data_IF_534647264856
#
_entry.id   IF_534647264856
#
_cell.length_a   1.000
_cell.length_b   1.000
_cell.length_c   1.000
_cell.angle_alpha   90.00
_cell.angle_beta   90.00
_cell.angle_gamma   90.00
#
_symmetry.space_group_name_H-M   'P 1'
#
loop_
_entity.id
_entity.type
_entity.pdbx_description
1 polymer ?
#
# COMPACT_ATOMS: atom_id res chain seq x y z
N UNK A 1 28.82 -60.24 -45.44
CA UNK A 1 27.76 -59.38 -44.23
C UNK A 1 28.29 -59.13 -43.16
N UNK A 2 28.73 -57.81 -43.16
CA UNK A 2 29.36 -57.77 -41.49
C UNK A 2 28.07 -56.21 -40.77
N UNK A 3 27.17 -56.56 -40.07
CA UNK A 3 26.30 -55.66 -39.38
C UNK A 3 27.03 -54.13 -38.55
N UNK A 4 26.83 -53.22 -39.52
CA UNK A 4 27.53 -52.06 -38.76
C UNK A 4 26.70 -51.23 -37.79
N UNK A 5 26.90 -51.64 -36.74
CA UNK A 5 25.79 -50.10 -35.64
C UNK A 5 25.51 -51.79 -34.51
N UNK A 6 26.25 -51.45 -33.56
CA UNK A 6 25.71 -52.11 -32.56
C UNK A 6 24.26 -51.80 -31.48
N UNK A 7 23.82 -51.08 -32.11
CA UNK A 7 22.74 -50.56 -31.21
C UNK A 7 21.64 -49.32 -31.66
N UNK A 8 20.76 -48.72 -31.76
CA UNK A 8 19.85 -47.58 -32.18
C UNK A 8 20.56 -46.16 -31.33
N UNK A 9 20.80 -44.81 -31.86
CA UNK A 9 21.03 -44.24 -31.39
C UNK A 9 20.19 -43.43 -30.38
N UNK A 10 20.83 -43.25 -29.22
CA UNK A 10 20.00 -42.62 -28.00
C UNK A 10 19.86 -41.34 -28.29
N UNK A 11 18.46 -40.70 -29.02
CA UNK A 11 17.83 -39.65 -29.27
C UNK A 11 17.94 -38.53 -27.88
N UNK A 12 18.39 -38.18 -27.15
CA UNK A 12 18.20 -37.40 -26.39
C UNK A 12 17.50 -35.75 -26.26
N UNK A 13 16.12 -35.38 -26.13
CA UNK A 13 15.46 -34.00 -26.44
C UNK A 13 16.05 -33.69 -25.39
N UNK A 14 16.67 -32.37 -25.52
CA UNK A 14 17.09 -30.96 -24.72
C UNK A 14 15.78 -30.01 -24.15
N UNK A 15 15.58 -30.14 -22.80
CA UNK A 15 13.91 -29.57 -22.89
C UNK A 15 14.81 -28.22 -22.63
N UNK A 16 14.00 -27.15 -23.91
CA UNK A 16 14.30 -25.94 -23.67
C UNK A 16 13.94 -25.21 -22.24
N UNK A 17 15.26 -24.25 -21.98
CA UNK A 17 15.41 -23.54 -21.41
C UNK A 17 14.20 -22.51 -20.66
N UNK A 18 14.01 -23.37 -19.75
CA UNK A 18 12.00 -22.41 -19.12
C UNK A 18 12.33 -20.66 -18.80
N UNK A 19 11.68 -19.86 -18.17
CA UNK A 19 11.62 -18.66 -17.62
C UNK A 19 12.51 -18.75 -16.36
N UNK A 20 12.10 -20.13 -15.95
CA UNK A 20 12.47 -20.17 -14.31
C UNK A 20 13.93 -20.97 -14.03
N UNK A 21 14.69 -21.50 -15.59
CA UNK A 21 15.92 -21.63 -15.68
C UNK A 21 16.73 -20.23 -15.69
N UNK A 22 16.12 -19.27 -16.49
CA UNK A 22 16.89 -17.89 -16.41
C UNK A 22 16.85 -17.13 -15.83
N UNK A 23 15.80 -17.41 -14.30
CA UNK A 23 15.65 -16.45 -13.55
C UNK A 23 16.88 -17.16 -12.21
N UNK A 24 18.08 -16.81 -12.41
CA UNK A 24 19.21 -16.97 -10.78
C UNK A 24 18.09 -16.48 -10.25
N UNK A 25 18.26 -17.04 -8.94
CA UNK A 25 18.23 -16.73 -7.42
C UNK A 25 18.82 -15.50 -7.02
N UNK A 26 18.81 -14.78 -7.15
CA UNK A 26 19.32 -13.03 -6.31
C UNK A 26 18.84 -13.63 -4.56
N UNK A 27 19.22 -14.34 -4.39
CA UNK A 27 18.95 -14.18 -2.92
C UNK A 27 20.62 -13.00 -2.70
N UNK A 28 19.44 -11.81 -2.31
CA UNK A 28 19.72 -10.56 -1.88
C UNK A 28 19.64 -10.70 -0.44
N UNK A 29 20.63 -11.33 0.27
CA UNK A 29 20.02 -11.45 2.21
C UNK A 29 20.39 -9.86 2.60
N UNK A 30 19.77 -8.85 1.90
CA UNK A 30 19.49 -7.65 2.10
C UNK A 30 18.54 -7.55 2.97
N UNK A 31 18.80 -7.27 4.59
CA UNK A 31 17.67 -7.16 5.76
C UNK A 31 17.00 -6.35 5.20
N UNK A 32 15.98 -6.17 4.86
CA UNK A 32 15.03 -4.96 4.69
C UNK A 32 14.93 -3.55 5.66
N UNK A 33 15.49 -2.23 5.67
CA UNK A 33 15.70 -1.25 6.34
C UNK A 33 14.36 -1.41 7.42
N UNK A 34 14.58 -1.29 8.50
CA UNK A 34 13.10 -1.57 10.25
C UNK A 34 13.20 0.33 10.13
N UNK A 35 12.33 0.75 9.74
CA UNK A 35 11.44 2.16 9.95
C UNK A 35 10.27 2.00 11.24
N UNK A 36 10.10 2.86 11.16
CA UNK A 36 8.84 3.38 12.20
C UNK A 36 8.34 4.97 11.94
N UNK A 37 6.92 4.77 12.10
CA UNK A 37 6.02 5.65 12.73
C UNK A 37 6.27 6.04 13.83
N UNK A 38 6.60 8.05 13.50
CA UNK A 38 6.62 8.60 15.54
C UNK A 38 5.31 9.55 15.44
N UNK A 39 4.63 9.56 16.70
CA UNK A 39 4.16 10.78 17.00
C UNK A 39 4.78 11.79 17.02
N UNK A 40 4.20 12.58 16.80
CA UNK A 40 4.68 14.24 17.41
C UNK A 40 4.11 14.81 18.72
N UNK A 41 4.74 15.50 19.42
CA UNK A 41 4.45 15.87 20.64
C UNK A 41 3.52 17.06 20.52
N UNK A 42 3.47 17.64 19.19
CA UNK A 42 2.72 18.98 19.58
C UNK A 42 1.25 18.67 19.47
N UNK A 43 0.39 19.08 20.16
CA UNK A 43 -1.10 19.10 20.91
C UNK A 43 -1.68 19.13 20.15
N UNK A 44 -1.88 19.97 19.21
CA UNK A 44 -2.37 20.81 17.90
C UNK A 44 -2.83 19.94 16.84
N UNK A 45 -1.75 19.20 16.53
CA UNK A 45 -1.57 17.98 15.42
C UNK A 45 -3.53 16.87 15.92
N UNK A 46 -4.13 17.00 14.82
CA UNK A 46 -4.91 16.15 14.68
C UNK A 46 -4.71 14.71 13.77
N UNK A 47 -3.59 14.57 13.53
CA UNK A 47 -3.22 12.83 13.48
C UNK A 47 -3.00 12.51 14.11
N UNK A 48 -2.06 12.77 14.88
CA UNK A 48 -1.14 11.99 15.75
C UNK A 48 -2.65 11.40 17.06
N UNK A 49 -3.29 12.28 17.41
CA UNK A 49 -4.31 11.46 18.13
C UNK A 49 -4.98 10.24 17.73
N UNK A 50 -5.22 9.95 16.24
CA UNK A 50 -5.99 9.22 15.39
C UNK A 50 -4.44 8.04 14.72
N UNK A 51 -3.54 8.14 15.67
CA UNK A 51 -2.57 7.14 15.05
C UNK A 51 -1.82 6.73 16.41
N UNK A 52 -1.04 5.92 16.23
CA UNK A 52 0.64 5.20 17.53
C UNK A 52 1.70 5.44 16.45
N UNK A 53 2.58 5.09 17.41
CA UNK A 53 3.79 5.18 17.51
C UNK A 53 3.90 3.38 16.63
N UNK A 54 4.44 3.14 15.79
CA UNK A 54 4.14 2.06 14.96
C UNK A 54 5.92 1.33 14.04
N UNK A 55 6.41 0.16 13.88
CA UNK A 55 6.87 -0.30 12.92
C UNK A 55 6.54 -1.30 11.90
N UNK A 56 4.92 -1.64 11.95
CA UNK A 56 4.43 -2.07 11.38
C UNK A 56 2.54 -1.78 11.20
N UNK A 57 1.84 -2.66 9.99
CA UNK A 57 0.80 -2.05 9.71
C UNK A 57 -0.09 -3.51 9.29
N UNK A 58 -1.11 -3.79 9.51
CA UNK A 58 -1.78 -4.92 9.03
C UNK A 58 -2.90 -4.65 8.15
N UNK A 59 -3.29 -5.82 7.38
CA UNK A 59 -4.54 -5.50 6.34
C UNK A 59 -5.82 -6.00 6.99
N UNK A 60 -6.83 -5.42 7.10
CA UNK A 60 -7.66 -6.11 7.73
C UNK A 60 -8.25 -7.20 6.56
N UNK A 61 -8.20 -7.39 5.63
CA UNK A 61 -8.73 -7.93 4.33
C UNK A 61 -8.32 -9.47 4.32
N UNK A 62 -6.51 -9.48 4.71
CA UNK A 62 -5.78 -10.58 4.11
C UNK A 62 -5.23 -10.88 5.60
N UNK A 63 -5.19 -10.14 6.58
CA UNK A 63 -4.58 -10.96 8.01
C UNK A 63 -3.28 -10.39 7.53
N UNK A 64 -2.62 -9.76 7.09
CA UNK A 64 -0.99 -9.83 6.58
C UNK A 64 -0.36 -8.88 7.32
N UNK A 65 0.63 -9.06 8.05
CA UNK A 65 1.27 -7.98 8.54
C UNK A 65 2.43 -7.68 8.10
N UNK A 66 2.22 -6.23 7.40
CA UNK A 66 3.81 -5.39 6.73
C UNK A 66 4.38 -4.58 8.05
N UNK A 67 5.89 -4.52 7.70
CA UNK A 67 6.56 -3.70 8.24
C UNK A 67 7.00 -2.23 7.48
N UNK A 68 6.76 -1.18 8.32
CA UNK A 68 7.17 -0.26 8.18
C UNK A 68 8.41 -0.33 7.14
N UNK A 69 9.24 0.33 6.28
CA UNK A 69 10.64 0.17 5.57
C UNK A 69 11.74 1.38 5.90
N UNK A 70 10.53 3.02 6.62
CA UNK A 70 11.61 4.05 6.43
C UNK A 70 10.87 4.93 7.90
N UNK A 71 11.44 5.47 8.20
CA UNK A 71 11.25 6.62 9.23
C UNK A 71 10.30 7.57 8.84
N UNK A 72 9.24 7.89 9.55
CA UNK A 72 8.15 8.97 8.71
C UNK A 72 8.04 9.08 10.18
N UNK A 73 7.24 10.37 9.64
CA UNK A 73 6.45 11.57 11.03
C UNK A 73 5.33 11.72 10.65
N UNK A 74 4.48 12.29 11.32
CA UNK A 74 3.17 13.19 11.18
C UNK A 74 4.07 14.27 9.63
N UNK A 75 4.77 15.05 9.96
CA UNK A 75 5.14 16.20 8.85
C UNK A 75 5.74 15.70 7.58
N UNK A 76 6.01 14.33 7.06
CA UNK A 76 6.71 13.73 6.40
C UNK A 76 5.68 13.70 5.43
N UNK A 77 6.71 14.37 4.11
CA UNK A 77 5.93 14.57 2.70
C UNK A 77 6.23 13.43 1.63
N UNK A 78 5.46 13.25 0.21
CA UNK A 78 5.17 11.97 -0.30
C UNK A 78 5.30 10.64 0.68
N UNK A 79 4.10 10.53 0.90
CA UNK A 79 3.44 9.52 1.98
C UNK A 79 2.61 8.80 1.27
N UNK A 80 2.37 8.04 1.52
CA UNK A 80 1.19 6.69 0.83
C UNK A 80 1.15 5.88 2.67
N UNK A 81 -0.35 5.96 2.60
CA UNK A 81 -1.11 6.15 4.23
C UNK A 81 -2.24 5.02 4.40
N UNK A 82 -2.25 4.72 5.14
CA UNK A 82 -3.42 3.75 5.48
C UNK A 82 -4.19 4.16 6.20
N UNK A 83 -5.65 4.18 5.81
CA UNK A 83 -6.35 4.48 6.82
C UNK A 83 -7.52 3.12 7.46
N UNK A 84 -7.76 3.20 8.56
CA UNK A 84 -8.34 1.97 9.42
C UNK A 84 -10.09 2.46 9.94
N UNK A 85 -10.96 2.27 9.46
CA UNK A 85 -12.09 2.50 10.54
C UNK A 85 -12.17 1.35 11.58
N UNK A 86 -12.39 1.52 12.51
CA UNK A 86 -12.19 1.38 14.06
C UNK A 86 -13.63 0.33 13.88
N UNK A 87 -14.91 1.08 13.55
CA UNK A 87 -15.96 0.25 13.49
C UNK A 87 -16.14 -1.12 13.21
N UNK A 88 -15.97 -0.93 11.45
CA UNK A 88 -16.44 -1.73 10.78
C UNK A 88 -15.18 -2.53 9.96
N UNK A 89 -13.53 -1.91 10.15
CA UNK A 89 -12.83 -2.43 9.89
C UNK A 89 -11.96 -2.44 8.90
N UNK A 90 -13.06 -1.52 7.97
CA UNK A 90 -12.47 -1.60 6.27
C UNK A 90 -11.15 -0.02 6.13
N UNK A 91 -10.63 -0.73 5.04
CA UNK A 91 -9.34 0.33 5.44
C UNK A 91 -9.41 1.18 3.91
N UNK A 92 -8.78 2.26 3.69
CA UNK A 92 -8.78 3.12 2.78
C UNK A 92 -7.07 3.36 2.32
N UNK A 93 -6.18 3.23 1.32
CA UNK A 93 -5.18 3.80 0.72
C UNK A 93 -5.20 5.14 0.09
N UNK A 94 -4.40 6.13 0.53
CA UNK A 94 -4.51 7.54 -0.03
C UNK A 94 -2.61 7.82 0.08
N UNK A 95 -2.42 8.36 -0.76
CA UNK A 95 -1.23 9.69 -1.12
C UNK A 95 -1.55 10.83 -0.62
N UNK A 96 -0.46 11.56 -0.31
CA UNK A 96 -0.14 12.90 -0.36
C UNK A 96 0.96 13.35 -0.56
N UNK A 97 1.65 14.43 -1.23
CA UNK A 97 2.70 15.41 -1.87
C UNK A 97 3.14 15.84 -0.72
N UNK A 98 2.07 16.70 0.20
CA UNK A 98 2.21 17.35 1.17
C UNK A 98 2.42 16.81 2.77
N UNK A 99 2.70 17.16 3.60
CA UNK A 99 2.20 16.23 5.00
C UNK A 99 1.46 15.47 5.20
N UNK A 100 1.55 14.50 6.09
CA UNK A 100 0.66 13.86 6.49
C UNK A 100 -0.07 14.32 7.14
N UNK A 101 0.44 14.96 8.11
CA UNK A 101 -0.84 15.95 9.18
C UNK A 101 -1.50 17.13 8.62
N UNK A 102 -1.10 17.27 7.27
CA UNK A 102 -2.38 18.37 6.18
C UNK A 102 -3.14 17.24 5.66
N UNK A 103 -2.62 16.62 5.18
CA UNK A 103 -4.05 15.68 4.40
C UNK A 103 -4.73 15.33 5.15
N UNK A 104 -4.44 14.80 6.78
CA UNK A 104 -5.35 14.40 7.46
C UNK A 104 -6.66 15.21 7.79
N UNK A 105 -5.82 16.51 8.20
CA UNK A 105 -6.63 17.33 8.38
C UNK A 105 -8.10 17.88 6.90
N UNK A 106 -7.23 17.97 5.72
CA UNK A 106 -8.23 18.01 4.79
C UNK A 106 -9.81 16.54 4.81
N UNK A 107 -8.79 15.62 5.13
CA UNK A 107 -10.16 14.85 5.25
C UNK A 107 -10.48 14.87 6.28
N UNK A 108 -11.09 15.51 7.58
CA UNK A 108 -11.56 15.93 8.74
C UNK A 108 -12.43 17.15 8.02
N UNK A 109 -11.72 18.34 7.48
CA UNK A 109 -12.84 19.15 6.91
C UNK A 109 -13.46 18.59 5.84
N UNK A 110 -13.44 17.80 5.13
CA UNK A 110 -14.07 16.89 4.37
C UNK A 110 -15.52 15.86 4.72
N UNK A 111 -14.89 15.62 6.01
CA UNK A 111 -15.85 14.77 6.58
C UNK A 111 -17.37 15.66 7.03
N UNK A 112 -16.56 16.63 8.46
CA UNK A 112 -17.12 17.83 8.64
C UNK A 112 -17.68 19.00 7.96
N UNK A 113 -17.57 19.14 6.70
CA UNK A 113 -18.37 19.78 5.54
C UNK A 113 -19.19 18.60 4.46
N UNK A 114 -19.08 17.28 5.36
CA UNK A 114 -20.35 16.38 4.66
C UNK A 114 -19.93 16.31 2.77
N UNK A 115 -19.03 16.15 2.26
CA UNK A 115 -18.19 16.04 1.03
C UNK A 115 -18.67 14.52 0.86
N UNK A 116 -19.97 13.77 0.65
CA UNK A 116 -19.82 12.87 -0.03
C UNK A 116 -19.98 12.45 -1.13
N UNK A 117 -19.03 12.75 -1.97
CA UNK A 117 -18.29 12.35 -3.40
C UNK A 117 -17.03 12.06 -2.92
N UNK A 118 -16.63 11.89 -1.95
CA UNK A 118 -14.97 11.59 -1.57
C UNK A 118 -15.34 10.45 -0.40
N UNK A 119 -14.36 9.22 -0.70
CA UNK A 119 -14.89 7.86 -0.68
C UNK A 119 -14.82 7.91 1.76
N UNK A 120 -13.74 8.83 1.56
CA UNK A 120 -13.46 8.66 2.82
C UNK A 120 -14.08 9.63 3.92
N UNK A 121 -15.24 10.48 3.73
CA UNK A 121 -15.65 11.45 4.04
C UNK A 121 -17.14 11.29 3.64
N UNK A 122 -17.57 9.91 2.69
CA UNK A 122 -18.67 9.54 2.42
C UNK A 122 -19.06 8.27 3.39
N UNK A 123 -18.22 7.74 3.89
CA UNK A 123 -17.68 6.48 4.72
C UNK A 123 -18.11 7.35 6.31
N UNK A 124 -17.39 8.29 6.70
CA UNK A 124 -17.56 8.67 8.46
C UNK A 124 -18.24 9.35 8.28
N UNK A 125 -19.63 9.82 7.69
CA UNK A 125 -21.11 10.40 7.49
C UNK A 125 -21.68 9.37 7.81
N UNK A 126 -21.79 8.27 7.53
CA UNK A 126 -22.57 6.94 8.29
C UNK A 126 -23.43 6.82 9.44
N UNK A 127 -24.07 6.09 9.74
CA UNK A 127 -24.93 5.97 10.89
C UNK A 127 -23.54 5.02 11.45
N UNK A 128 -23.17 5.25 13.07
CA UNK A 128 -22.45 4.81 13.97
C UNK A 128 -20.93 4.66 13.28
N UNK A 129 -20.71 5.86 12.98
CA UNK A 129 -19.19 6.00 11.70
C UNK A 129 -18.54 7.65 12.31
N UNK A 130 -17.85 7.91 12.70
CA UNK A 130 -17.42 9.16 12.88
C UNK A 130 -15.90 9.49 12.79
N UNK A 131 -15.46 10.89 12.39
CA UNK A 131 -14.23 11.45 12.65
C UNK A 131 -13.36 10.51 13.35
N UNK A 132 -13.57 10.24 14.55
CA UNK A 132 -12.87 9.82 15.80
C UNK A 132 -12.75 8.50 15.35
N UNK A 133 -13.21 7.35 14.89
CA UNK A 133 -13.23 6.09 14.22
C UNK A 133 -12.11 5.63 13.87
N UNK A 134 -11.75 7.09 12.88
CA UNK A 134 -10.00 6.73 12.08
C UNK A 134 -8.87 6.36 12.66
N UNK A 135 -8.73 5.50 12.54
CA UNK A 135 -6.85 5.19 12.47
C UNK A 135 -6.01 5.47 11.30
N UNK A 136 -5.06 5.87 11.50
CA UNK A 136 -4.03 6.44 10.25
C UNK A 136 -2.78 5.85 10.63
N UNK A 137 -1.90 5.32 9.65
CA UNK A 137 -0.70 4.47 9.40
C UNK A 137 -0.20 4.87 8.50
N UNK A 138 1.07 6.16 8.31
CA UNK A 138 1.84 5.60 6.78
C UNK A 138 2.75 4.27 6.66
N UNK A 139 2.41 3.82 5.68
CA UNK A 139 2.86 3.19 4.84
C UNK A 139 4.29 2.52 4.58
N UNK A 140 4.23 3.83 3.20
CA UNK A 140 5.35 4.03 2.49
C UNK A 140 5.56 5.60 2.35
N UNK A 141 7.02 5.93 2.13
CA UNK A 141 7.35 7.13 2.08
C UNK A 141 9.14 7.07 1.28
N UNK A 142 8.84 8.10 0.34
CA UNK A 142 10.28 8.62 -0.43
C UNK A 142 10.01 10.28 -0.65
N UNK A 143 11.16 11.03 0.30
CA UNK A 143 10.84 11.94 -0.14
C UNK A 143 11.02 12.51 -2.16
N UNK A 144 11.73 11.81 -2.23
CA UNK A 144 12.21 11.79 -3.73
C UNK A 144 11.70 11.57 -4.52
N UNK A 145 10.09 10.37 -4.17
CA UNK A 145 9.52 10.25 -5.14
C UNK A 145 8.44 11.32 -6.12
N UNK A 146 8.63 10.91 -7.47
CA UNK A 146 7.68 11.86 -8.25
C UNK A 146 5.97 11.32 -7.95
N UNK A 147 5.07 12.26 -8.72
CA UNK A 147 3.77 12.19 -8.05
C UNK A 147 3.40 10.50 -9.01
N UNK A 148 3.61 10.20 -10.20
CA UNK A 148 3.70 8.96 -10.82
C UNK A 148 4.09 7.48 -9.97
N UNK A 149 5.44 8.17 -9.26
CA UNK A 149 5.83 6.85 -8.42
C UNK A 149 4.95 6.60 -7.27
N UNK A 150 4.49 7.67 -6.56
CA UNK A 150 3.72 7.86 -5.49
C UNK A 150 2.68 6.97 -5.49
N UNK A 151 2.00 7.92 -6.77
CA UNK A 151 0.26 6.58 -7.00
C UNK A 151 0.68 5.41 -7.59
N UNK A 152 1.99 4.98 -8.13
CA UNK A 152 2.21 3.57 -8.53
C UNK A 152 2.31 2.92 -7.21
N UNK A 153 2.98 3.27 -6.49
CA UNK A 153 2.80 2.86 -4.57
C UNK A 153 1.59 2.80 -4.23
N UNK A 154 0.65 3.59 -3.90
CA UNK A 154 -0.93 3.71 -3.84
C UNK A 154 -1.83 2.59 -4.28
N UNK A 155 -1.88 2.37 -5.69
CA UNK A 155 -2.10 1.36 -6.32
C UNK A 155 -1.60 0.17 -5.94
N UNK A 156 -0.41 0.00 -6.03
CA UNK A 156 0.27 -1.48 -5.01
C UNK A 156 -0.18 -1.55 -3.99
N UNK A 157 -0.45 -0.52 -3.06
CA UNK A 157 -0.97 -0.80 -1.47
C UNK A 157 -2.41 -1.27 -1.41
N UNK A 158 -3.45 -0.78 -2.79
CA UNK A 158 -4.91 -0.54 -2.96
C UNK A 158 -5.04 -2.34 -3.00
N UNK A 159 -4.18 -2.79 -4.09
CA UNK A 159 -4.24 -4.10 -4.17
C UNK A 159 -4.03 -4.92 -3.56
N UNK A 160 -2.53 -5.16 -3.06
CA UNK A 160 -1.66 -5.57 -1.85
C UNK A 160 -2.71 -5.87 -0.71
N UNK A 161 -3.59 -4.84 -0.04
CA UNK A 161 -4.24 -4.86 1.01
C UNK A 161 -5.68 -4.93 0.85
N UNK A 162 -6.51 -5.13 -0.48
CA UNK A 162 -7.67 -5.21 -1.04
C UNK A 162 -8.51 -4.11 -0.39
N UNK A 163 -7.85 -3.14 -0.58
CA UNK A 163 -9.15 -1.55 0.03
C UNK A 163 -9.78 -1.24 -0.82
N UNK A 164 -9.91 -1.70 -2.02
CA UNK A 164 -10.96 -1.04 -3.27
C UNK A 164 -12.28 -1.94 -2.67
N UNK A 165 -13.56 -1.04 -3.13
CA UNK A 165 -15.09 -1.45 -3.18
C UNK A 165 -14.93 -2.82 -3.42
N UNK A 166 -15.91 -3.83 -2.97
CA UNK A 166 -16.58 -3.57 -1.74
C UNK A 166 -15.77 -3.90 -1.02
N UNK A 167 -14.74 -4.81 -0.61
CA UNK A 167 -14.09 -5.09 0.53
C UNK A 167 -13.37 -3.97 1.61
N UNK A 168 -13.12 -3.04 0.89
CA UNK A 168 -12.55 -1.66 1.49
C UNK A 168 -13.35 -0.57 0.55
N UNK A 169 -12.27 0.74 1.25
CA UNK A 169 -13.41 2.30 0.84
C UNK A 169 -12.57 2.77 -0.64
N UNK A 170 -11.58 2.49 -1.14
CA UNK A 170 -11.26 3.20 -2.11
C UNK A 170 -12.09 2.67 -3.50
N UNK A 171 -12.41 3.36 -4.42
CA UNK A 171 -13.21 3.34 -5.51
C UNK A 171 -12.42 3.02 -6.55
N UNK A 172 -13.29 1.70 -7.64
CA UNK A 172 -12.60 1.41 -8.79
C UNK A 172 -12.11 3.08 -9.61
N UNK A 173 -12.66 3.65 -9.87
CA UNK A 173 -12.42 5.26 -10.09
C UNK A 173 -11.03 5.58 -10.41
N UNK A 174 -10.47 5.45 -8.98
CA UNK A 174 -9.22 5.54 -7.94
C UNK A 174 -7.97 4.96 -9.02
N UNK A 175 -8.32 4.32 -9.09
CA UNK A 175 -7.34 2.68 -9.70
C UNK A 175 -6.80 3.21 -11.18
N UNK A 176 -7.78 3.62 -12.00
CA UNK A 176 -8.08 4.13 -13.49
C UNK A 176 -6.85 5.31 -14.11
N UNK A 177 -6.63 6.34 -13.25
CA UNK A 177 -5.98 7.33 -14.05
C UNK A 177 -4.49 6.74 -14.17
N UNK A 178 -3.95 5.67 -14.71
CA UNK A 178 -2.68 5.12 -14.81
C UNK A 178 -2.90 4.40 -15.94
N UNK A 179 -4.47 4.04 -16.75
CA UNK A 179 -4.43 2.84 -17.81
C UNK A 179 -4.72 3.86 -19.14
N UNK A 180 -4.62 5.34 -19.27
CA UNK A 180 -4.84 6.50 -19.99
C UNK A 180 -3.61 7.11 -20.47
N UNK A 181 -2.45 6.49 -19.59
CA UNK A 181 -0.71 6.97 -20.72
C UNK A 181 0.00 5.97 -21.15
N UNK A 182 -0.86 4.51 -21.47
CA UNK A 182 0.18 3.70 -22.21
C UNK A 182 -0.44 3.66 -23.48
#
# INVERSE_FOLDING_TARGET
MKKIIPSPPLVSYRKPRSIKDHLVRSRLDNPKPVGSFSTCTNKRCKLCPRSQTTSTFKSTNTGHEYKILTNVSCKSRNVVYLITCRVCQKQYIGETEDGLNMRINNHRSSITTGKMNLPVAQHFNQDNHSWEDMEVVPIDHNVSWTTDQRVAKENFWQYTLKTIEPDGLNKRSDTLHMSRKY
#
